data_IF_834464031190
#
_entry.id   IF_834464031190
#
_cell.length_a   1.000
_cell.length_b   1.000
_cell.length_c   1.000
_cell.angle_alpha   90.00
_cell.angle_beta   90.00
_cell.angle_gamma   90.00
#
_symmetry.space_group_name_H-M   'P 1'
#
loop_
_entity.id
_entity.type
_entity.pdbx_description
1 polymer ?
#
# COMPACT_ATOMS: atom_id res chain seq x y z
N UNK A 1 8.72 -8.91 -23.39
CA UNK A 1 8.83 -9.31 -21.88
C UNK A 1 7.49 -8.84 -21.99
N UNK A 2 6.73 -9.78 -21.98
CA UNK A 2 5.29 -9.48 -21.60
C UNK A 2 4.70 -10.21 -19.84
N UNK A 3 4.92 -8.66 -19.15
CA UNK A 3 4.39 -8.73 -17.45
C UNK A 3 3.34 -9.74 -17.54
N UNK A 4 3.31 -10.44 -17.60
CA UNK A 4 2.11 -11.13 -16.84
C UNK A 4 1.75 -11.34 -15.46
N UNK A 5 0.77 -10.19 -15.27
CA UNK A 5 0.92 -9.80 -13.71
C UNK A 5 -0.04 -11.02 -12.89
N UNK A 6 1.30 -11.70 -11.64
CA UNK A 6 0.52 -12.52 -11.33
C UNK A 6 -0.99 -13.31 -10.74
N UNK A 7 -1.54 -14.08 -11.10
CA UNK A 7 -2.84 -14.56 -10.69
C UNK A 7 -3.11 -14.49 -9.15
N UNK A 8 -2.08 -15.19 -8.53
CA UNK A 8 -2.60 -14.72 -6.83
C UNK A 8 -2.44 -13.28 -6.55
N UNK A 9 -1.40 -12.32 -6.83
CA UNK A 9 -1.52 -11.06 -6.46
C UNK A 9 -2.95 -10.92 -6.73
N UNK A 10 -3.33 -10.15 -7.97
CA UNK A 10 -4.49 -9.83 -8.43
C UNK A 10 -5.74 -10.44 -7.97
N UNK A 11 -5.91 -11.40 -7.45
CA UNK A 11 -6.97 -12.40 -6.58
C UNK A 11 -6.72 -11.58 -5.37
N UNK A 12 -5.58 -11.81 -4.82
CA UNK A 12 -6.00 -10.83 -2.76
C UNK A 12 -6.20 -9.40 -3.43
N UNK A 13 -5.17 -8.96 -4.46
CA UNK A 13 -5.66 -7.56 -4.20
C UNK A 13 -7.07 -7.22 -4.48
N UNK A 14 -7.63 -7.55 -5.35
CA UNK A 14 -9.23 -7.43 -5.33
C UNK A 14 -10.30 -8.22 -4.57
N UNK A 15 -9.59 -9.47 -3.47
CA UNK A 15 -10.16 -9.88 -2.30
C UNK A 15 -10.48 -8.91 -1.02
N UNK A 16 -9.35 -7.85 -1.06
CA UNK A 16 -8.67 -6.92 -0.23
C UNK A 16 -9.97 -5.92 -0.93
N UNK A 17 -9.89 -5.29 -1.80
CA UNK A 17 -10.32 -4.14 -2.20
C UNK A 17 -12.47 -4.02 -2.12
N UNK A 18 -12.52 -5.56 -2.16
CA UNK A 18 -14.30 -6.18 -2.11
C UNK A 18 -13.99 -6.08 0.01
N UNK A 19 -13.67 -6.62 0.69
CA UNK A 19 -13.43 -6.51 1.86
C UNK A 19 -13.58 -4.89 2.82
N UNK A 20 -12.54 -4.05 2.18
CA UNK A 20 -12.78 -2.60 2.68
C UNK A 20 -13.65 -2.13 2.05
N UNK A 21 -14.36 -2.43 1.25
CA UNK A 21 -15.64 -2.16 0.45
C UNK A 21 -15.55 -0.36 0.41
N UNK A 22 -14.45 0.34 -0.01
CA UNK A 22 -14.39 1.66 -0.42
C UNK A 22 -14.89 2.27 -1.82
N UNK A 23 -15.42 3.37 -1.66
CA UNK A 23 -15.70 3.82 -2.76
C UNK A 23 -14.88 3.72 -4.04
N UNK A 24 -15.21 3.61 -5.21
CA UNK A 24 -15.02 3.26 -6.27
C UNK A 24 -13.74 4.76 -6.78
N UNK A 25 -12.67 4.74 -7.17
CA UNK A 25 -12.17 6.07 -7.41
C UNK A 25 -11.39 6.63 -5.71
N UNK A 26 -11.40 5.72 -4.59
CA UNK A 26 -10.95 6.24 -3.58
C UNK A 26 -9.30 5.68 -3.36
N UNK A 27 -9.57 4.62 -4.44
CA UNK A 27 -7.78 4.02 -3.89
C UNK A 27 -7.23 4.13 -5.11
N UNK A 28 -5.50 3.85 -4.90
CA UNK A 28 -4.78 4.01 -5.86
C UNK A 28 -4.05 2.92 -5.35
N UNK A 29 -3.24 1.92 -6.16
CA UNK A 29 -1.80 1.55 -6.03
C UNK A 29 -0.88 1.63 -6.55
N UNK A 30 0.23 2.24 -5.76
CA UNK A 30 1.85 3.18 -6.67
C UNK A 30 2.81 2.23 -5.78
N UNK A 31 3.90 2.03 -6.61
CA UNK A 31 4.87 1.52 -6.13
C UNK A 31 5.50 2.54 -5.10
N UNK A 32 6.53 2.43 -3.93
CA UNK A 32 7.37 2.96 -3.73
C UNK A 32 9.11 2.28 -3.75
N UNK A 33 9.02 1.07 -4.60
CA UNK A 33 10.33 0.38 -4.95
C UNK A 33 10.31 0.32 -6.16
N UNK A 34 11.23 -0.31 -6.81
CA UNK A 34 11.60 -1.23 -8.11
C UNK A 34 11.28 -2.06 -7.76
N UNK A 35 11.00 -3.09 -8.98
CA UNK A 35 11.59 -4.50 -9.13
C UNK A 35 12.63 -5.07 -8.60
N UNK A 36 13.55 -6.02 -7.88
CA UNK A 36 14.15 -6.97 -7.56
C UNK A 36 15.08 -6.99 -9.48
N UNK A 37 16.40 -6.51 -9.49
CA UNK A 37 17.25 -6.21 -10.36
C UNK A 37 16.79 -5.09 -11.33
N UNK A 38 16.14 -4.03 -11.16
CA UNK A 38 16.42 -3.09 -11.78
C UNK A 38 17.19 -1.72 -10.65
N UNK A 39 18.24 -1.66 -11.14
CA UNK A 39 18.94 -0.55 -10.36
C UNK A 39 18.30 0.87 -10.43
N UNK A 40 17.30 1.42 -9.31
CA UNK A 40 17.18 2.39 -9.61
C UNK A 40 17.90 3.17 -9.25
N UNK A 41 18.00 4.54 -9.87
CA UNK A 41 19.09 5.43 -9.83
C UNK A 41 18.29 6.42 -8.45
N UNK A 42 19.11 6.93 -7.74
CA UNK A 42 18.88 7.05 -6.23
C UNK A 42 17.92 8.14 -5.67
N UNK A 43 16.90 8.40 -6.53
CA UNK A 43 15.89 9.03 -6.18
C UNK A 43 14.31 8.90 -7.09
N UNK A 44 14.66 8.16 -7.91
CA UNK A 44 13.22 7.90 -8.86
C UNK A 44 12.04 7.47 -8.44
N UNK A 45 11.95 6.48 -7.59
CA UNK A 45 10.47 6.06 -6.86
C UNK A 45 9.97 6.86 -5.89
N UNK A 46 10.81 7.07 -4.80
CA UNK A 46 10.47 8.09 -3.77
C UNK A 46 10.29 8.94 -3.68
N UNK A 47 10.55 10.37 -5.35
CA UNK A 47 10.54 11.42 -5.84
C UNK A 47 8.68 11.04 -6.55
N UNK A 48 8.52 10.09 -7.16
CA UNK A 48 7.01 9.88 -8.22
C UNK A 48 6.12 9.37 -6.99
N UNK A 49 6.51 8.62 -6.06
CA UNK A 49 5.46 8.07 -4.97
C UNK A 49 5.10 9.94 -4.33
N UNK A 50 6.26 10.43 -3.73
CA UNK A 50 5.81 11.74 -3.63
C UNK A 50 4.85 12.71 -3.97
N UNK A 51 5.38 12.75 -5.25
CA UNK A 51 4.50 13.71 -6.33
C UNK A 51 2.53 12.98 -6.26
N UNK A 52 3.16 12.18 -6.45
CA UNK A 52 1.65 11.23 -6.22
C UNK A 52 1.05 11.55 -5.05
N UNK A 53 1.27 11.37 -3.95
CA UNK A 53 0.99 11.50 -2.61
C UNK A 53 0.69 13.30 -2.80
N UNK A 54 1.33 14.37 -2.71
CA UNK A 54 0.73 15.56 -2.99
C UNK A 54 -0.24 15.98 -4.28
N UNK A 55 -0.34 15.19 -5.56
CA UNK A 55 -0.75 15.28 -6.30
C UNK A 55 -2.26 14.95 -5.88
N UNK A 56 -2.48 13.73 -5.59
CA UNK A 56 -3.29 13.53 -5.39
C UNK A 56 -4.76 13.82 -3.54
N UNK A 57 -3.21 14.43 -3.06
CA UNK A 57 -4.03 15.03 -1.47
C UNK A 57 -4.07 13.60 -0.98
N UNK A 58 -3.24 12.61 -0.90
CA UNK A 58 -3.27 11.54 -0.18
C UNK A 58 -3.05 11.55 1.42
N UNK A 59 -3.82 11.05 2.34
CA UNK A 59 -3.91 11.24 3.45
C UNK A 59 -3.69 10.15 4.46
N UNK A 60 -3.73 8.71 3.50
CA UNK A 60 -3.69 7.52 4.33
C UNK A 60 -3.23 6.57 3.01
N UNK A 61 -1.91 6.31 3.50
CA UNK A 61 -1.07 4.69 3.02
C UNK A 61 -1.17 3.38 3.26
N UNK A 62 -1.59 2.53 2.76
CA UNK A 62 -1.73 1.46 3.29
C UNK A 62 -0.39 0.57 2.78
N UNK A 63 0.77 0.28 3.45
CA UNK A 63 1.92 -0.40 3.14
C UNK A 63 2.04 -2.06 3.29
N UNK A 64 1.81 -3.02 2.13
CA UNK A 64 1.90 -4.24 2.64
C UNK A 64 3.64 -4.49 2.73
N UNK A 65 3.71 -4.95 3.82
CA UNK A 65 4.98 -5.53 4.02
C UNK A 65 6.07 -4.26 5.11
N UNK A 66 6.80 -4.63 5.53
CA UNK A 66 7.82 -3.77 6.61
C UNK A 66 8.57 -3.16 5.45
N UNK A 67 9.30 -3.35 4.55
CA UNK A 67 10.36 -2.72 3.56
C UNK A 67 9.46 -1.45 3.03
N UNK A 68 8.24 -1.59 2.38
CA UNK A 68 7.77 -0.07 2.24
C UNK A 68 7.77 0.67 3.10
N UNK A 69 6.77 0.56 4.01
CA UNK A 69 6.30 0.60 5.33
C UNK A 69 7.91 1.78 5.81
N UNK A 70 8.47 1.23 6.46
CA UNK A 70 9.66 1.77 6.48
C UNK A 70 10.40 2.93 5.38
N UNK A 71 10.35 2.71 4.44
CA UNK A 71 10.54 3.74 3.10
C UNK A 71 9.15 5.01 3.20
N UNK A 72 7.89 4.42 3.46
CA UNK A 72 7.44 5.52 3.89
C UNK A 72 7.29 6.58 4.47
N UNK A 73 7.43 5.99 6.06
CA UNK A 73 8.01 6.63 7.45
C UNK A 73 9.31 7.25 7.04
N UNK A 74 9.84 6.88 6.23
CA UNK A 74 11.36 8.47 6.04
C UNK A 74 10.63 9.51 5.22
N UNK A 75 10.11 9.42 4.22
CA UNK A 75 9.41 10.59 2.78
C UNK A 75 8.04 10.68 4.20
N UNK A 76 7.66 9.99 5.19
CA UNK A 76 6.65 10.91 5.85
C UNK A 76 6.37 10.29 7.45
N UNK A 77 7.67 11.38 7.94
CA UNK A 77 7.58 10.78 9.79
C UNK A 77 6.43 10.85 10.48
N UNK A 78 5.89 9.91 11.38
CA UNK A 78 4.72 9.92 12.29
C UNK A 78 4.93 10.52 13.67
N UNK A 79 5.69 11.06 13.69
CA UNK A 79 5.75 11.64 14.66
C UNK A 79 5.33 13.03 15.02
N UNK A 80 4.55 13.67 15.70
CA UNK A 80 3.58 14.83 15.83
C UNK A 80 2.47 14.69 16.40
N UNK A 81 1.47 15.57 16.58
CA UNK A 81 -0.18 14.99 16.65
C UNK A 81 -0.74 14.99 15.76
N UNK A 82 -0.77 15.47 14.49
CA UNK A 82 -1.34 15.15 13.20
C UNK A 82 -0.30 15.30 12.39
N UNK A 83 0.10 13.94 11.81
CA UNK A 83 1.44 13.87 10.21
C UNK A 83 0.29 13.96 9.17
N UNK A 84 0.53 14.81 8.51
CA UNK A 84 -0.22 15.38 6.80
C UNK A 84 -0.45 14.08 6.38
N UNK A 85 0.31 12.75 6.50
CA UNK A 85 0.19 11.61 5.48
C UNK A 85 0.12 9.81 7.08
N UNK A 86 -1.07 9.65 7.61
CA UNK A 86 -1.12 8.58 7.82
C UNK A 86 -0.54 6.97 7.29
N UNK A 87 0.29 6.73 8.10
CA UNK A 87 0.75 5.01 7.45
C UNK A 87 0.03 4.11 8.29
N UNK A 88 -0.65 2.83 7.63
CA UNK A 88 -1.05 1.94 7.86
C UNK A 88 -0.43 0.81 7.36
N UNK A 89 0.56 0.20 8.55
CA UNK A 89 0.98 -1.24 8.03
C UNK A 89 -0.12 -2.52 7.73
N UNK A 90 0.27 -3.52 6.39
CA UNK A 90 -0.67 -4.76 6.49
C UNK A 90 0.35 -5.24 6.32
N UNK A 91 -0.03 -6.90 6.75
CA UNK A 91 1.12 -7.81 6.24
C UNK A 91 1.81 -7.93 5.00
N UNK A 92 2.95 -8.48 4.60
CA UNK A 92 3.20 -8.60 3.04
C UNK A 92 2.56 -8.88 2.06
N UNK A 93 2.02 -9.32 0.81
CA UNK A 93 1.26 -10.11 -0.08
C UNK A 93 1.78 -11.64 -0.04
N UNK A 94 2.73 -11.85 0.07
CA UNK A 94 3.34 -13.62 0.29
C UNK A 94 2.58 -14.18 1.01
N UNK A 95 2.24 -13.39 2.40
CA UNK A 95 1.87 -14.13 3.78
C UNK A 95 0.03 -13.88 3.41
N UNK A 96 -0.22 -12.80 2.78
CA UNK A 96 -1.82 -12.90 3.10
C UNK A 96 -2.08 -13.52 2.10
N UNK A 97 -1.70 -14.07 0.56
CA UNK A 97 -2.05 -14.95 -0.24
C UNK A 97 -2.06 -16.66 0.68
N UNK A 98 -1.32 -16.72 1.47
CA UNK A 98 -1.47 -18.06 2.26
C UNK A 98 -2.80 -18.14 3.16
N UNK A 99 -3.45 -17.04 3.45
CA UNK A 99 -4.34 -16.94 4.60
C UNK A 99 -5.80 -17.81 3.91
N UNK A 100 -6.94 -18.26 4.75
CA UNK A 100 -8.00 -18.40 4.28
C UNK A 100 -8.80 -16.61 4.35
N UNK A 101 -10.20 -16.83 3.66
CA UNK A 101 -10.59 -15.70 3.48
C UNK A 101 -11.05 -14.73 4.75
N UNK A 102 -11.52 -15.73 5.87
CA UNK A 102 -11.47 -15.26 7.69
C UNK A 102 -10.53 -14.64 7.75
N UNK A 103 -9.36 -15.20 8.04
CA UNK A 103 -8.30 -14.63 8.44
C UNK A 103 -7.26 -13.70 7.83
N UNK A 104 -7.72 -13.46 6.45
CA UNK A 104 -7.42 -12.58 6.04
C UNK A 104 -8.62 -11.04 5.92
N UNK A 105 -9.46 -10.94 6.37
CA UNK A 105 -10.42 -10.41 6.87
C UNK A 105 -10.20 -9.77 8.30
N UNK A 106 -9.43 -10.55 9.22
CA UNK A 106 -9.33 -10.17 10.55
C UNK A 106 -7.77 -9.64 10.49
N UNK A 107 -6.86 -9.83 9.25
CA UNK A 107 -5.37 -9.66 9.19
C UNK A 107 -5.40 -7.94 8.37
N UNK A 108 -6.98 -7.33 7.92
CA UNK A 108 -7.24 -6.20 7.28
C UNK A 108 -8.26 -5.34 7.90
N UNK A 109 -8.66 -5.81 9.33
CA UNK A 109 -9.89 -5.71 10.25
C UNK A 109 -8.74 -3.92 10.64
N UNK A 110 -7.86 -3.82 10.88
CA UNK A 110 -7.50 -2.09 11.53
C UNK A 110 -7.83 -1.17 10.06
N UNK A 111 -7.33 -1.76 8.85
CA UNK A 111 -7.32 -0.79 7.64
C UNK A 111 -8.85 -0.28 7.23
N UNK A 112 -9.84 -1.47 7.53
CA UNK A 112 -11.04 -1.24 7.08
C UNK A 112 -11.61 -0.13 8.06
N UNK A 113 -10.90 0.27 9.40
CA UNK A 113 -11.71 1.21 10.06
C UNK A 113 -11.56 2.63 9.93
N UNK A 114 -10.09 2.82 8.78
CA UNK A 114 -9.61 3.80 7.87
C UNK A 114 -11.03 5.11 7.80
N UNK A 115 -11.06 5.83 8.04
CA UNK A 115 -12.24 7.27 7.10
C UNK A 115 -11.89 7.51 6.34
N UNK A 116 -11.93 6.97 5.14
CA UNK A 116 -11.93 7.44 4.05
C UNK A 116 -12.77 9.06 4.06
N UNK A 117 -12.82 10.58 4.18
CA UNK A 117 -13.21 11.59 4.20
C UNK A 117 -13.52 12.10 2.37
#
# INVERSE_FOLDING_TARGET
MAGNADPARRRLLHSMLTFLNWPQGTTLFWPISFPTGVDPGPFFAADIFSAGVAHFAIRHVVCLGTNPADRVRTLYPQEGQSPPVLLHAAPAPEDLVTLLPHELHQALAHIKTIKIA
#
